data_IF_085397403285
#
_entry.id   IF_085397403285
#
_cell.length_a   1.000
_cell.length_b   1.000
_cell.length_c   1.000
_cell.angle_alpha   90.00
_cell.angle_beta   90.00
_cell.angle_gamma   90.00
#
_symmetry.space_group_name_H-M   'P 1'
#
loop_
_entity.id
_entity.type
_entity.pdbx_description
1 polymer ?
#
# COMPACT_ATOMS: atom_id res chain seq x y z
N UNK A 1 17.19 -5.83 3.05
CA UNK A 1 15.54 -5.19 2.76
C UNK A 1 14.46 -6.14 1.91
N UNK A 2 14.93 -6.99 0.76
CA UNK A 2 13.67 -8.28 0.12
C UNK A 2 13.92 -9.46 1.46
N UNK A 3 14.89 -9.95 2.19
CA UNK A 3 14.30 -10.78 2.94
C UNK A 3 13.74 -10.67 4.40
N UNK A 4 13.59 -8.88 4.76
CA UNK A 4 12.55 -8.40 5.35
C UNK A 4 11.05 -8.02 4.66
N UNK A 5 11.06 -8.27 3.55
CA UNK A 5 9.52 -7.94 3.00
C UNK A 5 9.82 -9.64 2.91
N UNK A 6 10.13 -10.62 2.53
CA UNK A 6 9.93 -11.96 2.73
C UNK A 6 9.07 -11.97 4.53
N UNK A 7 9.74 -11.84 5.16
CA UNK A 7 9.72 -12.38 6.55
C UNK A 7 8.64 -11.82 6.82
N UNK A 8 8.08 -10.11 6.79
CA UNK A 8 6.88 -8.97 6.64
C UNK A 8 5.63 -9.76 6.31
N UNK A 9 6.08 -10.84 5.00
CA UNK A 9 4.95 -11.43 4.00
C UNK A 9 4.09 -12.71 4.61
N UNK A 10 5.55 -13.31 5.99
CA UNK A 10 5.22 -14.51 6.01
C UNK A 10 4.11 -14.41 7.34
N UNK A 11 4.45 -13.24 8.60
CA UNK A 11 3.96 -12.84 9.77
C UNK A 11 2.73 -12.00 9.24
N UNK A 12 2.28 -12.02 7.98
CA UNK A 12 0.73 -10.96 7.47
C UNK A 12 0.03 -12.36 7.33
N UNK A 13 0.39 -13.61 7.26
CA UNK A 13 -0.30 -14.85 7.02
C UNK A 13 -0.76 -14.85 5.77
N UNK A 14 -1.48 -16.26 5.74
CA UNK A 14 -2.01 -17.21 4.15
C UNK A 14 -3.13 -15.82 3.17
N UNK A 15 -4.24 -15.01 4.13
CA UNK A 15 -4.73 -14.10 3.81
C UNK A 15 -4.17 -13.15 2.61
N UNK A 16 -3.04 -12.93 2.83
CA UNK A 16 -2.57 -11.92 2.22
C UNK A 16 -1.75 -11.85 0.50
N UNK A 17 -1.83 -11.53 -0.57
CA UNK A 17 -1.88 -11.69 -1.36
C UNK A 17 -0.50 -10.50 -1.87
N UNK A 18 0.69 -10.62 -1.89
CA UNK A 18 1.35 -9.87 -2.63
C UNK A 18 1.21 -9.27 -3.90
N UNK A 19 0.65 -7.60 -4.62
CA UNK A 19 0.44 -7.47 -5.76
C UNK A 19 1.50 -6.66 -6.32
N UNK A 20 1.76 -5.86 -5.81
CA UNK A 20 3.35 -5.33 -5.94
C UNK A 20 3.89 -4.12 -5.10
N UNK A 21 5.32 -3.90 -5.77
CA UNK A 21 6.00 -2.64 -4.95
C UNK A 21 6.57 -1.51 -5.30
N UNK A 22 6.32 -0.24 -5.20
CA UNK A 22 6.54 1.15 -6.16
C UNK A 22 5.74 1.08 -7.48
N UNK A 23 4.29 0.99 -7.15
CA UNK A 23 3.68 1.03 -8.30
C UNK A 23 2.66 1.84 -8.34
N UNK A 24 2.95 2.76 -9.59
CA UNK A 24 1.97 3.79 -9.84
C UNK A 24 0.80 3.61 -10.05
N UNK A 25 0.36 4.72 -9.56
CA UNK A 25 -1.34 5.02 -9.75
C UNK A 25 -1.69 6.08 -10.16
N UNK A 26 -2.39 6.11 -11.40
CA UNK A 26 -2.55 7.69 -12.05
C UNK A 26 -4.52 7.76 -11.04
N UNK A 27 -3.92 9.37 -10.63
CA UNK A 27 -5.46 9.71 -10.10
C UNK A 27 -5.30 11.43 -10.88
N UNK A 28 -6.42 11.32 -11.86
CA UNK A 28 -7.05 12.47 -12.16
C UNK A 28 -5.71 12.60 -13.34
N UNK A 29 -5.27 13.37 -13.23
CA UNK A 29 -3.94 14.08 -14.12
C UNK A 29 -2.12 13.97 -13.34
N UNK A 30 -2.56 13.39 -12.42
CA UNK A 30 -1.10 12.90 -11.27
C UNK A 30 -0.97 11.82 -11.02
N UNK A 31 0.79 11.41 -11.11
CA UNK A 31 0.59 9.82 -10.58
C UNK A 31 1.45 9.90 -9.44
N UNK A 32 0.80 9.06 -8.94
CA UNK A 32 1.33 8.78 -7.35
C UNK A 32 1.84 6.93 -7.61
N UNK A 33 2.65 6.87 -6.42
CA UNK A 33 3.82 5.75 -6.06
C UNK A 33 3.22 5.61 -4.68
N UNK A 34 3.11 4.09 -4.88
CA UNK A 34 1.92 3.40 -3.28
C UNK A 34 3.76 2.59 -3.30
N UNK A 35 4.57 2.30 -1.92
CA UNK A 35 5.46 1.64 -1.60
C UNK A 35 5.16 0.48 -2.14
N UNK A 36 3.70 -0.31 -1.24
CA UNK A 36 3.66 -1.78 -1.32
C UNK A 36 2.06 -1.72 -1.44
N UNK A 37 1.34 -2.68 -2.24
CA UNK A 37 0.33 -2.65 -2.97
C UNK A 37 0.23 -4.83 -2.44
N UNK A 38 -0.85 -4.96 -1.62
CA UNK A 38 -1.58 -6.43 -1.09
C UNK A 38 -3.03 -6.35 -1.60
N UNK A 39 -3.39 -7.61 -1.99
CA UNK A 39 -4.97 -7.79 -2.04
C UNK A 39 -5.45 -8.72 -0.55
N UNK A 40 -6.27 -8.77 -0.14
CA UNK A 40 -6.60 -9.33 1.30
C UNK A 40 -7.52 -10.25 0.43
N UNK A 41 -7.36 -11.62 0.67
CA UNK A 41 -7.73 -12.61 -0.13
C UNK A 41 -9.60 -12.86 0.83
N UNK A 42 -9.61 -12.92 1.98
CA UNK A 42 -11.12 -13.02 2.96
C UNK A 42 -12.03 -11.92 2.72
N UNK A 43 -11.20 -10.55 3.03
CA UNK A 43 -12.26 -9.40 2.64
C UNK A 43 -12.37 -8.87 1.55
N UNK A 44 -11.77 -9.27 0.20
CA UNK A 44 -11.67 -8.99 -0.99
C UNK A 44 -11.29 -7.95 -1.31
N UNK A 45 -10.30 -7.41 -0.37
CA UNK A 45 -10.24 -5.96 -0.89
C UNK A 45 -8.54 -5.75 -0.95
N UNK A 46 -8.04 -4.21 -1.58
CA UNK A 46 -6.99 -3.78 -2.05
C UNK A 46 -6.41 -3.25 -0.60
N UNK A 47 -5.35 -3.79 -0.38
CA UNK A 47 -4.54 -2.89 1.20
C UNK A 47 -3.27 -2.21 0.41
N UNK A 48 -3.36 -1.01 0.78
CA UNK A 48 -2.68 0.12 -0.08
C UNK A 48 -1.63 0.35 1.74
N UNK A 49 -0.33 0.39 1.35
CA UNK A 49 0.82 0.26 2.35
C UNK A 49 1.85 1.42 1.98
N UNK A 50 1.91 2.76 2.83
CA UNK A 50 3.29 3.54 2.36
C UNK A 50 4.00 3.66 3.83
N UNK A 51 4.80 3.63 2.75
CA UNK A 51 6.21 3.81 4.30
C UNK A 51 6.69 4.96 4.34
N UNK A 52 6.97 5.63 6.02
CA UNK A 52 7.36 7.02 6.27
C UNK A 52 8.72 6.65 7.22
N UNK A 53 10.13 7.38 6.75
CA UNK A 53 11.03 7.44 7.88
C UNK A 53 10.99 8.32 8.75
N UNK A 54 10.21 9.55 8.77
CA UNK A 54 9.75 10.72 9.58
C UNK A 54 8.68 10.48 10.18
N UNK A 55 8.57 11.46 11.02
CA UNK A 55 6.99 11.65 11.62
C UNK A 55 5.84 12.07 10.76
N UNK A 56 4.93 10.88 11.04
CA UNK A 56 3.47 11.19 10.23
C UNK A 56 2.99 12.56 10.14
N UNK A 57 2.78 13.08 9.10
CA UNK A 57 2.24 14.60 8.47
C UNK A 57 0.91 14.21 8.23
N UNK A 58 0.22 15.58 8.49
CA UNK A 58 -1.27 16.09 7.69
C UNK A 58 -1.55 15.21 6.48
N UNK A 59 -0.38 15.41 5.72
CA UNK A 59 -0.11 15.20 4.46
C UNK A 59 -0.32 14.25 3.89
N UNK A 60 0.53 13.06 4.99
CA UNK A 60 0.46 11.45 4.31
C UNK A 60 -1.22 11.67 4.85
N UNK A 61 -1.65 11.62 5.62
CA UNK A 61 -3.32 11.25 5.73
C UNK A 61 -4.08 12.30 4.94
N UNK A 62 -3.63 13.25 4.20
CA UNK A 62 -4.30 13.75 3.22
C UNK A 62 -4.41 12.43 2.11
N UNK A 63 -2.93 12.05 1.93
CA UNK A 63 -2.54 10.93 0.67
C UNK A 63 -3.01 9.80 0.57
N UNK A 64 -3.06 9.20 1.75
CA UNK A 64 -3.82 8.12 1.91
C UNK A 64 -5.17 8.05 1.82
N UNK A 65 -6.32 9.05 2.11
CA UNK A 65 -7.45 9.42 2.04
C UNK A 65 -8.10 9.49 0.36
N UNK A 66 -6.67 10.16 0.02
CA UNK A 66 -7.04 10.57 -1.68
C UNK A 66 -7.35 9.06 -2.11
N UNK A 67 -6.15 7.93 -2.09
CA UNK A 67 -5.81 7.03 -2.47
C UNK A 67 -7.07 5.83 -2.31
N UNK A 68 -7.76 5.97 -0.91
CA UNK A 68 -8.76 4.90 -0.76
C UNK A 68 -10.27 5.54 -1.34
N UNK A 69 -10.05 6.81 -1.82
CA UNK A 69 -10.66 7.50 -2.88
C UNK A 69 -11.33 6.83 -3.91
N UNK A 70 -9.99 6.77 -4.23
CA UNK A 70 -9.79 6.06 -5.66
C UNK A 70 -9.92 4.63 -5.76
N UNK A 71 -9.20 3.57 -5.23
CA UNK A 71 -9.67 2.45 -5.07
C UNK A 71 -10.80 1.53 -5.00
N UNK A 72 -11.83 2.44 -4.93
CA UNK A 72 -13.14 1.89 -4.38
C UNK A 72 -13.75 1.47 -5.60
#
# INVERSE_FOLDING_TARGET
>A
LINHLMDFMLELGDDFAFVGRQRRLRIDDNWFRVDLLFFHRRLRCLLIVDLKVGKFSYSDAGQMNMYLNYAK
#
